data_IF_760347521198
#
_entry.id   IF_760347521198
#
_cell.length_a   1.000
_cell.length_b   1.000
_cell.length_c   1.000
_cell.angle_alpha   90.00
_cell.angle_beta   90.00
_cell.angle_gamma   90.00
#
_symmetry.space_group_name_H-M   'P 1'
#
loop_
_entity.id
_entity.type
_entity.pdbx_description
1 polymer ?
#
# COMPACT_ATOMS: atom_id res chain seq x y z
N UNK A 1 26.03 -5.83 -5.03
CA UNK A 1 25.07 -5.85 -5.47
C UNK A 1 24.25 -7.11 -4.33
N UNK A 2 25.14 -7.81 -4.32
CA UNK A 2 24.28 -8.88 -2.88
C UNK A 2 23.75 -8.46 -1.56
N UNK A 3 24.70 -7.55 -0.96
CA UNK A 3 23.60 -6.81 0.24
C UNK A 3 22.44 -6.30 0.19
N UNK A 4 22.34 -5.77 -1.03
CA UNK A 4 21.31 -4.98 -1.61
C UNK A 4 20.01 -6.11 -1.61
N UNK A 5 20.03 -6.85 -2.24
CA UNK A 5 19.44 -8.29 -2.63
C UNK A 5 19.15 -8.85 -1.52
N UNK A 6 20.30 -8.84 -0.34
CA UNK A 6 19.87 -9.94 0.70
C UNK A 6 19.08 -8.94 1.59
N UNK A 7 18.82 -7.71 1.79
CA UNK A 7 18.68 -6.74 2.95
C UNK A 7 17.25 -6.78 2.09
N UNK A 8 16.80 -7.06 0.98
CA UNK A 8 15.54 -6.69 -0.22
C UNK A 8 14.84 -7.91 0.56
N UNK A 9 15.55 -9.40 0.49
CA UNK A 9 14.91 -10.48 0.08
C UNK A 9 14.22 -10.57 1.96
N UNK A 10 15.76 -10.81 2.87
CA UNK A 10 15.34 -10.87 4.06
C UNK A 10 14.05 -9.73 4.98
N UNK A 11 14.10 -8.38 4.05
CA UNK A 11 12.52 -7.51 4.66
C UNK A 11 11.08 -8.04 3.97
N UNK A 12 11.30 -8.05 2.64
CA UNK A 12 9.96 -8.81 2.10
C UNK A 12 9.64 -10.19 2.92
N UNK A 13 10.94 -11.06 3.11
CA UNK A 13 10.40 -12.57 3.39
C UNK A 13 9.76 -12.10 4.85
N UNK A 14 10.55 -11.12 5.90
CA UNK A 14 9.91 -11.12 6.96
C UNK A 14 8.73 -10.67 7.23
N UNK A 15 8.41 -9.47 6.36
CA UNK A 15 7.11 -8.48 6.19
C UNK A 15 5.94 -9.07 5.79
N UNK A 16 6.30 -10.75 4.63
CA UNK A 16 5.29 -11.05 4.57
C UNK A 16 5.09 -12.63 5.99
N UNK A 17 5.44 -13.25 6.11
CA UNK A 17 6.10 -13.79 7.51
C UNK A 17 5.02 -13.08 8.81
N UNK A 18 4.90 -11.78 8.82
CA UNK A 18 4.51 -11.10 9.41
C UNK A 18 2.87 -10.62 9.07
N UNK A 19 2.84 -10.60 8.00
CA UNK A 19 1.58 -10.78 7.48
C UNK A 19 1.07 -11.76 7.56
N UNK A 20 1.16 -12.63 7.81
CA UNK A 20 0.73 -14.16 7.78
C UNK A 20 0.30 -14.63 9.33
N UNK A 21 0.92 -13.63 9.81
CA UNK A 21 0.52 -13.92 11.34
C UNK A 21 -0.22 -12.90 12.21
N UNK A 22 -1.00 -12.12 11.34
CA UNK A 22 -1.86 -11.38 12.12
C UNK A 22 -1.87 -9.64 11.52
N UNK A 23 -0.26 -9.15 10.89
CA UNK A 23 -0.25 -7.83 10.58
C UNK A 23 -0.90 -7.19 9.44
N UNK A 24 -1.64 -8.38 8.61
CA UNK A 24 -2.97 -8.11 7.81
C UNK A 24 -3.79 -7.30 8.38
N UNK A 25 -4.29 -7.85 10.16
CA UNK A 25 -5.37 -7.87 10.28
C UNK A 25 -5.51 -6.38 11.15
N UNK A 26 -4.37 -6.42 11.91
CA UNK A 26 -3.82 -4.97 12.45
C UNK A 26 -4.02 -3.85 11.20
N UNK A 27 -3.22 -4.12 9.87
CA UNK A 27 -3.57 -3.25 8.94
C UNK A 27 -4.88 -2.76 8.28
N UNK A 28 -5.35 -3.82 8.08
CA UNK A 28 -6.97 -3.49 7.79
C UNK A 28 -7.57 -2.53 9.38
N UNK A 29 -7.50 -2.62 10.35
CA UNK A 29 -8.19 -1.85 11.10
C UNK A 29 -7.63 -0.72 11.20
N UNK A 30 -5.91 -0.16 10.86
CA UNK A 30 -5.76 1.43 10.52
C UNK A 30 -6.23 1.62 9.42
N UNK A 31 -6.48 0.71 8.15
CA UNK A 31 -7.56 1.18 7.31
C UNK A 31 -8.94 2.12 7.51
N UNK A 32 -9.43 0.93 8.42
CA UNK A 32 -10.92 0.93 8.75
C UNK A 32 -10.78 2.54 9.53
N UNK A 33 -9.91 2.75 10.37
CA UNK A 33 -9.54 3.92 11.15
C UNK A 33 -9.97 5.34 10.44
N UNK A 34 -8.81 4.96 9.15
CA UNK A 34 -8.77 6.07 8.22
C UNK A 34 -9.60 6.60 7.44
N UNK A 35 -10.65 5.47 6.83
CA UNK A 35 -11.55 5.61 6.50
C UNK A 35 -13.21 5.62 6.99
N UNK A 36 -13.21 5.81 8.21
CA UNK A 36 -13.88 6.08 9.50
C UNK A 36 -14.04 7.74 9.46
N UNK A 37 -12.70 8.54 9.69
CA UNK A 37 -12.69 9.75 9.53
C UNK A 37 -12.83 10.28 7.95
N UNK A 38 -12.59 10.02 7.11
CA UNK A 38 -13.09 10.16 6.08
C UNK A 38 -14.39 10.71 5.97
N UNK A 39 -15.02 9.26 6.36
CA UNK A 39 -16.54 8.91 5.59
C UNK A 39 -17.52 9.61 6.85
N UNK A 40 -16.28 9.74 8.19
CA UNK A 40 -17.88 10.17 9.17
C UNK A 40 -18.72 11.47 9.23
N UNK A 41 -18.42 12.05 8.18
CA UNK A 41 -19.36 13.16 7.47
C UNK A 41 -20.52 13.08 7.10
N UNK A 42 -20.90 11.99 6.86
CA UNK A 42 -21.81 11.02 6.22
C UNK A 42 -22.32 10.14 7.23
N UNK A 43 -23.45 10.61 7.92
CA UNK A 43 -24.12 10.11 8.78
C UNK A 43 -24.52 8.45 8.51
N UNK A 44 -25.25 8.42 7.01
CA UNK A 44 -25.45 6.91 6.53
C UNK A 44 -24.61 5.93 5.90
N UNK A 45 -23.37 6.13 6.32
CA UNK A 45 -22.06 5.05 5.59
C UNK A 45 -21.17 4.86 6.82
N UNK A 46 -21.23 3.56 7.41
CA UNK A 46 -20.44 3.12 8.09
C UNK A 46 -19.75 2.10 7.67
N UNK A 47 -18.39 2.09 8.00
CA UNK A 47 -17.35 1.10 7.37
C UNK A 47 -17.22 0.32 8.46
N UNK A 48 -17.30 -1.27 8.29
CA UNK A 48 -17.26 -2.86 8.95
C UNK A 48 -16.05 -3.49 8.27
N UNK A 49 -15.19 -4.26 9.46
CA UNK A 49 -14.46 -4.99 9.08
C UNK A 49 -15.37 -5.96 9.35
N UNK A 50 -14.98 -7.11 7.85
CA UNK A 50 -15.75 -8.48 8.03
C UNK A 50 -14.46 -9.54 8.04
N UNK A 51 -14.75 -10.38 9.19
CA UNK A 51 -13.50 -11.48 9.26
C UNK A 51 -14.03 -12.78 8.83
N UNK A 52 -14.89 -12.60 7.63
CA UNK A 52 -15.43 -13.87 7.15
C UNK A 52 -14.12 -14.95 6.37
N UNK A 53 -13.71 -16.09 6.95
CA UNK A 53 -12.49 -16.72 6.13
C UNK A 53 -11.57 -16.20 6.73
N UNK A 54 -11.38 -15.85 7.38
CA UNK A 54 -9.99 -15.72 8.46
C UNK A 54 -9.28 -14.17 7.57
N UNK A 55 -9.91 -13.93 6.48
CA UNK A 55 -8.89 -12.82 5.96
C UNK A 55 -9.98 -11.39 6.35
N UNK A 56 -9.25 -10.13 6.43
CA UNK A 56 -10.43 -9.16 6.43
C UNK A 56 -10.51 -8.69 5.28
N UNK A 57 -12.35 -8.84 4.94
CA UNK A 57 -12.85 -7.67 4.15
C UNK A 57 -13.14 -6.77 4.69
N UNK A 58 -12.90 -5.74 4.06
CA UNK A 58 -13.79 -3.96 4.15
C UNK A 58 -14.86 -3.81 3.24
N UNK A 59 -15.64 -3.75 4.08
CA UNK A 59 -17.16 -3.49 3.94
C UNK A 59 -17.21 -1.94 4.17
N UNK A 60 -18.35 -1.41 3.31
CA UNK A 60 -19.16 -0.45 3.72
C UNK A 60 -20.57 -0.38 3.35
N UNK A 61 -21.38 -0.02 4.35
CA UNK A 61 -22.69 -0.39 4.97
C UNK A 61 -23.06 1.22 4.54
N UNK A 62 -24.35 0.65 3.46
CA UNK A 62 -25.19 2.07 2.84
C UNK A 62 -26.14 1.79 3.46
N UNK A 63 -27.02 1.74 4.46
CA UNK A 63 -28.09 1.21 5.23
C UNK A 63 -28.16 -0.07 5.88
N UNK A 64 -28.48 -1.36 5.04
CA UNK A 64 -28.37 -2.30 5.29
C UNK A 64 -28.09 -3.71 4.53
N UNK A 65 -27.72 -2.74 3.66
CA UNK A 65 -26.60 -3.94 2.72
C UNK A 65 -25.15 -3.37 2.32
N UNK A 66 -24.30 -3.77 2.87
CA UNK A 66 -22.72 -3.50 1.86
C UNK A 66 -22.11 -4.02 1.25
N UNK A 67 -21.13 -3.00 0.64
CA UNK A 67 -20.16 -3.57 -0.34
C UNK A 67 -18.88 -3.58 0.33
N UNK A 68 -18.59 -5.21 -0.29
CA UNK A 68 -16.83 -5.64 0.73
C UNK A 68 -16.28 -5.64 -0.31
N UNK A 69 -15.15 -5.23 -0.27
CA UNK A 69 -13.77 -5.35 -0.80
C UNK A 69 -12.94 -6.45 0.12
N UNK A 70 -12.30 -7.43 -0.90
CA UNK A 70 -10.99 -8.19 -0.18
C UNK A 70 -9.63 -7.12 0.19
N UNK A 71 -9.42 -7.48 1.21
CA UNK A 71 -8.16 -6.24 1.30
C UNK A 71 -6.59 -7.24 1.13
N UNK A 72 -6.48 -8.18 0.34
CA UNK A 72 -5.51 -9.09 0.32
C UNK A 72 -4.53 -8.27 -1.09
N UNK A 73 -4.99 -8.21 -2.25
CA UNK A 73 -4.39 -7.70 -3.61
C UNK A 73 -3.98 -5.82 -2.90
N UNK A 74 -4.74 -5.66 -2.25
CA UNK A 74 -4.32 -4.17 -1.84
C UNK A 74 -3.51 -4.17 -0.24
N UNK A 75 -3.37 -4.95 0.27
CA UNK A 75 -2.20 -5.25 1.53
C UNK A 75 -1.05 -5.70 0.89
N UNK A 76 -0.78 -6.89 0.31
CA UNK A 76 0.48 -7.14 -1.01
C UNK A 76 1.00 -5.88 -1.11
N UNK A 77 0.33 -4.31 -1.67
CA UNK A 77 1.21 -3.75 -2.73
C UNK A 77 1.54 -2.73 -1.01
N UNK A 78 1.55 -2.76 0.44
CA UNK A 78 2.11 -2.08 1.13
C UNK A 78 3.04 -2.80 1.59
N UNK A 79 2.60 -4.15 1.51
CA UNK A 79 4.25 -5.01 1.76
C UNK A 79 5.41 -4.45 0.93
N UNK A 80 5.19 -4.42 -0.24
CA UNK A 80 5.89 -4.24 -1.30
C UNK A 80 6.61 -2.65 -1.21
N UNK A 81 5.88 -1.53 -0.99
CA UNK A 81 6.53 -0.37 -0.60
C UNK A 81 7.15 -0.37 0.61
N UNK A 82 6.73 -1.34 2.18
CA UNK A 82 7.65 -0.96 2.99
C UNK A 82 8.94 -1.91 2.94
N UNK A 83 8.98 -2.78 2.03
CA UNK A 83 10.27 -3.77 1.77
C UNK A 83 11.12 -2.90 1.16
N UNK A 84 11.03 -2.17 0.05
CA UNK A 84 11.75 -0.83 -0.79
C UNK A 84 12.12 0.07 0.49
N UNK A 85 11.15 0.91 1.09
CA UNK A 85 11.45 2.06 2.19
C UNK A 85 12.38 1.58 3.41
N UNK A 86 12.50 0.51 3.85
CA UNK A 86 13.37 -0.78 4.76
C UNK A 86 14.99 -0.40 3.70
N UNK A 87 15.05 -0.99 2.82
CA UNK A 87 16.31 -1.28 1.98
C UNK A 87 16.69 0.43 2.09
N UNK A 88 15.59 1.21 1.60
CA UNK A 88 16.17 2.50 1.26
C UNK A 88 16.74 3.61 2.61
N UNK A 89 16.36 2.82 3.74
CA UNK A 89 16.75 3.94 4.86
C UNK A 89 17.95 2.88 5.54
N UNK A 90 18.12 1.47 5.13
CA UNK A 90 19.19 0.90 5.80
C UNK A 90 20.55 1.53 5.12
N UNK A 91 20.20 1.65 3.61
CA UNK A 91 21.34 1.77 2.64
C UNK A 91 21.90 3.23 2.91
N UNK A 92 21.34 4.29 3.02
CA UNK A 92 21.39 5.78 3.42
C UNK A 92 21.63 6.23 4.27
N UNK A 93 20.80 5.07 5.59
CA UNK A 93 21.16 5.66 7.05
C UNK A 93 20.86 7.50 7.41
N UNK A 94 20.07 8.10 6.61
CA UNK A 94 20.11 9.61 6.68
C UNK A 94 18.66 9.52 6.47
N UNK A 95 17.93 11.36 7.87
CA UNK A 95 17.17 11.13 8.55
C UNK A 95 16.06 11.96 7.53
N UNK A 96 16.55 12.55 6.68
CA UNK A 96 16.10 12.53 5.36
C UNK A 96 15.39 11.63 4.32
N UNK A 97 15.75 10.33 4.40
CA UNK A 97 15.19 9.18 3.49
C UNK A 97 14.54 8.50 4.58
N UNK A 98 14.32 8.53 6.16
CA UNK A 98 13.34 8.24 6.80
C UNK A 98 12.02 9.11 6.84
N UNK A 99 12.33 10.77 6.42
CA UNK A 99 11.30 11.24 6.22
C UNK A 99 10.35 11.39 4.81
N UNK A 100 11.14 10.80 3.84
CA UNK A 100 10.89 10.47 2.40
C UNK A 100 9.95 9.21 2.28
N UNK A 101 10.26 8.30 2.91
CA UNK A 101 10.08 6.91 2.92
C UNK A 101 8.03 7.26 4.02
N UNK A 102 8.38 8.24 5.14
CA UNK A 102 7.17 8.31 6.12
C UNK A 102 5.76 9.70 4.91
N UNK A 103 6.55 10.29 4.35
CA UNK A 103 5.92 10.98 3.62
C UNK A 103 4.92 10.20 2.10
N UNK A 104 6.05 9.30 1.05
CA UNK A 104 5.65 8.36 0.67
C UNK A 104 4.28 7.50 1.23
N UNK A 105 4.22 6.31 2.61
CA UNK A 105 4.11 5.67 2.86
C UNK A 105 2.55 6.39 3.09
N UNK A 106 2.78 7.53 4.07
CA UNK A 106 1.52 8.96 4.00
C UNK A 106 0.66 8.40 2.89
N UNK A 107 1.31 8.94 1.99
CA UNK A 107 0.60 9.68 0.67
C UNK A 107 -0.15 8.30 0.04
N UNK A 108 0.48 6.97 -0.01
CA UNK A 108 0.16 5.77 -0.10
C UNK A 108 -1.11 5.34 0.53
N UNK A 109 -0.90 5.31 2.15
CA UNK A 109 -1.88 5.12 3.10
C UNK A 109 -3.38 6.17 2.71
N UNK A 110 -2.94 7.54 2.63
CA UNK A 110 -4.08 8.42 2.09
C UNK A 110 -4.90 8.02 0.44
N UNK A 111 -4.11 7.72 -0.33
CA UNK A 111 -4.59 6.93 -1.38
C UNK A 111 -5.22 5.52 -1.40
N UNK A 112 -5.14 4.80 -0.29
CA UNK A 112 -5.40 3.74 0.06
C UNK A 112 -7.28 4.07 0.65
N UNK A 113 -7.22 4.86 1.59
CA UNK A 113 -8.60 5.45 2.36
C UNK A 113 -9.10 6.06 1.78
N UNK A 114 -8.57 6.90 0.59
CA UNK A 114 -9.64 7.16 -0.43
C UNK A 114 -10.64 6.12 -1.42
N UNK A 115 -9.46 5.23 -2.15
CA UNK A 115 -10.25 3.83 -2.76
C UNK A 115 -10.89 3.43 -1.78
N UNK A 116 -10.82 2.65 -0.89
CA UNK A 116 -12.13 2.68 0.15
C UNK A 116 -13.26 2.91 0.34
N UNK A 117 -12.90 4.45 0.51
CA UNK A 117 -13.85 5.38 0.61
C UNK A 117 -14.83 5.74 -0.87
N UNK A 118 -14.40 5.43 -1.85
CA UNK A 118 -15.14 5.01 -3.55
C UNK A 118 -16.32 4.04 -3.32
N UNK A 119 -16.06 2.97 -2.68
CA UNK A 119 -16.65 1.78 -2.27
C UNK A 119 -18.08 2.47 -1.50
N UNK A 120 -18.05 3.71 -1.14
CA UNK A 120 -19.37 3.98 -0.92
C UNK A 120 -20.39 4.89 -1.64
N UNK A 121 -19.59 5.02 -2.98
CA UNK A 121 -20.06 5.60 -4.25
C UNK A 121 -20.71 4.34 -5.33
N UNK A 122 -20.25 3.17 -4.86
CA UNK A 122 -20.28 2.25 -5.92
C UNK A 122 -21.80 1.91 -6.33
N UNK A 123 -23.03 1.84 -5.84
CA UNK A 123 -24.08 2.18 -6.45
C UNK A 123 -24.63 3.55 -6.90
N UNK A 124 -23.67 4.42 -7.27
CA UNK A 124 -24.06 6.17 -7.63
C UNK A 124 -23.80 5.37 -9.30
N UNK A 125 -23.18 4.48 -9.85
CA UNK A 125 -23.41 4.30 -11.57
C UNK A 125 -22.00 3.22 -12.09
N UNK A 126 -22.27 2.91 -13.04
CA UNK A 126 -21.13 2.27 -13.41
C UNK A 126 -19.45 2.61 -13.51
N UNK A 127 -19.53 4.10 -13.68
CA UNK A 127 -18.68 4.71 -13.62
C UNK A 127 -17.61 4.88 -12.20
N UNK A 128 -18.15 4.53 -11.48
CA UNK A 128 -18.06 4.56 -10.01
C UNK A 128 -17.02 3.19 -9.96
N UNK A 129 -17.79 2.34 -10.35
CA UNK A 129 -17.76 0.50 -9.88
C UNK A 129 -16.37 0.91 -10.62
N UNK A 130 -16.22 0.85 -12.06
CA UNK A 130 -15.04 0.74 -12.79
C UNK A 130 -14.24 1.72 -11.96
N UNK A 131 -13.95 2.91 -11.86
CA UNK A 131 -12.58 3.91 -11.08
C UNK A 131 -11.85 3.18 -9.98
N UNK A 132 -12.96 2.34 -9.15
CA UNK A 132 -12.82 1.75 -7.98
C UNK A 132 -12.25 0.16 -8.23
N UNK A 133 -12.44 -0.16 -9.27
CA UNK A 133 -11.74 -1.44 -9.51
C UNK A 133 -10.35 -1.31 -10.31
N UNK A 134 -10.76 -0.30 -11.37
CA UNK A 134 -9.83 -0.04 -11.66
C UNK A 134 -8.48 0.64 -10.76
N UNK A 135 -8.72 1.61 -9.84
CA UNK A 135 -7.77 1.97 -8.36
C UNK A 135 -7.56 0.75 -7.32
N UNK A 136 -8.48 -0.37 -6.84
CA UNK A 136 -7.99 -1.60 -6.49
C UNK A 136 -6.69 -2.38 -7.30
N UNK A 137 -6.91 -2.45 -8.48
CA UNK A 137 -5.96 -3.09 -9.41
C UNK A 137 -4.88 -2.58 -9.04
N UNK A 138 -4.91 -1.08 -9.29
CA UNK A 138 -3.50 -0.33 -9.68
C UNK A 138 -2.42 -0.20 -8.48
N UNK A 139 -2.40 -0.48 -7.44
CA UNK A 139 -1.77 0.17 -6.23
C UNK A 139 -0.49 -1.11 -6.19
N UNK A 140 -0.39 -2.08 -6.79
CA UNK A 140 1.05 -2.62 -6.91
C UNK A 140 1.76 -2.04 -7.53
N UNK A 141 0.96 -1.09 -9.16
CA UNK A 141 1.39 -0.29 -10.29
C UNK A 141 2.26 0.86 -9.59
N UNK A 142 1.38 1.56 -8.77
CA UNK A 142 1.35 2.92 -8.02
C UNK A 142 2.67 2.19 -7.37
N UNK A 143 2.75 1.30 -6.15
CA UNK A 143 3.54 1.06 -5.81
C UNK A 143 4.95 0.59 -6.60
N UNK A 144 5.32 0.07 -7.45
CA UNK A 144 6.00 0.24 -8.64
C UNK A 144 6.71 1.31 -8.97
N UNK A 145 5.95 1.94 -9.30
CA UNK A 145 5.89 3.67 -9.64
C UNK A 145 6.81 4.47 -9.10
N UNK A 146 6.94 4.63 -7.33
CA UNK A 146 7.51 4.70 -6.42
C UNK A 146 9.15 4.06 -6.02
N UNK A 147 9.06 2.76 -6.48
CA UNK A 147 10.15 1.70 -6.53
C UNK A 147 11.27 2.37 -7.78
N UNK A 148 10.40 2.30 -8.63
CA UNK A 148 11.30 2.88 -10.21
C UNK A 148 11.83 4.13 -9.77
N UNK A 149 11.03 5.16 -9.54
CA UNK A 149 11.36 6.39 -9.24
C UNK A 149 12.64 6.62 -8.26
N UNK A 150 12.09 6.30 -7.21
CA UNK A 150 13.65 6.19 -6.01
C UNK A 150 14.40 5.10 -6.45
N UNK A 151 14.76 4.17 -7.43
CA UNK A 151 15.79 3.78 -8.05
C UNK A 151 16.81 4.90 -8.62
N UNK A 152 15.60 5.71 -9.90
CA UNK A 152 16.21 6.43 -10.44
C UNK A 152 16.78 7.59 -9.83
N UNK A 153 16.41 8.36 -8.82
CA UNK A 153 16.52 9.41 -8.03
C UNK A 153 17.85 8.85 -7.20
N UNK A 154 17.85 7.62 -6.28
CA UNK A 154 19.02 7.30 -5.66
C UNK A 154 20.03 6.54 -6.11
N UNK A 155 20.21 6.02 -7.15
CA UNK A 155 20.54 4.62 -8.12
C UNK A 155 21.11 3.41 -7.37
N UNK A 156 19.89 2.72 -6.45
CA UNK A 156 20.20 1.81 -5.82
C UNK A 156 20.41 0.55 -6.60
N UNK A 157 19.59 0.42 -7.66
CA UNK A 157 20.55 -0.37 -8.89
C UNK A 157 20.91 0.20 -9.75
N UNK A 158 22.46 0.34 -9.84
CA UNK A 158 23.05 1.53 -10.97
C UNK A 158 23.59 -0.22 -11.98
N UNK A 159 22.28 0.32 -13.06
CA UNK A 159 22.20 -0.25 -14.37
C UNK A 159 23.48 0.00 -15.27
N UNK A 160 24.17 1.52 -14.62
CA UNK A 160 25.38 1.77 -15.65
C UNK A 160 26.37 0.54 -15.65
N UNK A 161 26.74 0.05 -16.74
CA UNK A 161 27.89 -0.63 -17.36
C UNK A 161 29.10 0.54 -16.91
N UNK A 162 29.81 -0.10 -15.65
CA UNK A 162 31.07 0.43 -16.29
C UNK A 162 32.30 0.37 -17.13
N UNK A 163 31.50 1.49 -18.51
CA UNK A 163 32.60 1.59 -19.34
C UNK A 163 33.28 2.65 -19.05
N UNK A 164 34.18 2.79 -18.00
CA UNK A 164 35.28 3.45 -17.82
C UNK A 164 35.68 3.80 -19.48
N UNK A 165 35.86 4.53 -20.41
CA UNK A 165 36.70 4.85 -20.68
C UNK A 165 38.09 4.78 -20.55
N UNK A 166 39.04 4.29 -20.97
CA UNK A 166 40.76 3.36 -20.38
C UNK A 166 41.36 5.18 -21.27
N UNK A 167 41.69 5.53 -20.19
CA UNK A 167 42.69 7.16 -20.40
C UNK A 167 44.12 6.08 -20.02
#
# INVERSE_FOLDING_TARGET
MIKKVSILAVSSISLFALWLLGLEKVYAHILKFGASIILSPFSNLTPVLNMKNGHPDFCVAIGKEGYCMQLELFGLSIIVILSWYILLVFLHQNKKMLLTAVKHIAAFYLLQILTMSTLALYDFGSFFQQANDALRQSFIIIALVFIIRDNYIYDIFSFRSKDKPLK
#
